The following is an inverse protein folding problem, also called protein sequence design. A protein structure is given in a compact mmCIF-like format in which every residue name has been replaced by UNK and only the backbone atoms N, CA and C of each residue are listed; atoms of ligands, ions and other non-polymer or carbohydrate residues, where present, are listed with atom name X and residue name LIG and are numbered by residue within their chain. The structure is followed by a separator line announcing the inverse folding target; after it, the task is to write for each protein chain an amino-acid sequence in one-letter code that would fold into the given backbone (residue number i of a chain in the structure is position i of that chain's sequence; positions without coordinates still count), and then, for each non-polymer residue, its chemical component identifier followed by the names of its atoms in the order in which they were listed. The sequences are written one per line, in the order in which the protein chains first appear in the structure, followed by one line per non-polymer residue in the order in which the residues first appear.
data_IF_594892485134
#
_entry.id   IF_594892485134
#
_cell.length_a   1.000
_cell.length_b   1.000
_cell.length_c   1.000
_cell.angle_alpha   90.00
_cell.angle_beta   90.00
_cell.angle_gamma   90.00
#
_symmetry.space_group_name_H-M   'P 1'
#
loop_
_entity.id
_entity.type
_entity.pdbx_description
1 polymer ?
#
# COMPACT_ATOMS: atom_id res chain seq x y z
N UNK A 1 42.97 -34.90 4.73
CA UNK A 1 43.11 -33.59 4.96
C UNK A 1 42.82 -32.42 4.46
N UNK A 2 40.99 -31.70 4.16
CA UNK A 2 40.71 -30.58 4.46
C UNK A 2 41.44 -29.32 3.86
N UNK A 3 40.59 -28.20 2.84
CA UNK A 3 39.36 -28.18 3.75
C UNK A 3 38.49 -27.58 2.51
N UNK A 4 37.31 -26.88 2.91
CA UNK A 4 35.99 -26.22 2.06
C UNK A 4 36.39 -25.01 2.07
N UNK A 5 36.00 -24.48 0.39
CA UNK A 5 35.99 -23.51 -0.12
C UNK A 5 35.32 -23.39 -1.73
N UNK A 6 34.13 -24.07 -2.05
CA UNK A 6 33.04 -23.85 -2.90
C UNK A 6 31.99 -23.37 -2.83
N UNK A 7 32.00 -21.80 -2.38
CA UNK A 7 30.83 -20.68 -2.43
C UNK A 7 29.85 -21.45 -3.58
N UNK A 8 28.81 -21.80 -3.27
CA UNK A 8 27.85 -22.47 -4.46
C UNK A 8 27.47 -20.99 -5.22
N UNK A 9 27.80 -21.00 -6.52
CA UNK A 9 27.42 -20.20 -7.54
C UNK A 9 26.14 -20.45 -8.10
N UNK A 10 24.99 -19.76 -8.04
CA UNK A 10 23.54 -19.96 -8.73
C UNK A 10 23.87 -19.40 -10.19
N UNK A 11 23.30 -20.62 -11.38
CA UNK A 11 23.42 -20.38 -12.21
C UNK A 11 22.20 -19.25 -13.02
N UNK A 12 22.30 -18.53 -13.32
CA UNK A 12 21.13 -17.86 -14.98
C UNK A 12 21.46 -16.11 -15.00
N UNK A 13 22.02 -15.58 -13.95
CA UNK A 13 21.93 -14.00 -13.25
C UNK A 13 23.18 -13.85 -13.02
N UNK A 14 24.35 -12.90 -13.88
CA UNK A 14 25.92 -12.51 -13.50
C UNK A 14 25.78 -11.61 -11.76
N UNK A 15 25.06 -11.31 -11.35
CA UNK A 15 24.76 -10.55 -10.21
C UNK A 15 24.49 -11.15 -8.79
N UNK A 16 25.02 -10.39 -8.09
CA UNK A 16 24.70 -10.91 -6.01
C UNK A 16 23.72 -10.56 -5.31
N UNK A 17 23.14 -11.11 -4.30
CA UNK A 17 21.99 -10.54 -4.18
C UNK A 17 22.04 -9.23 -3.01
N UNK A 18 23.17 -9.01 -3.29
CA UNK A 18 23.51 -7.47 -2.30
C UNK A 18 23.18 -6.56 -3.51
N UNK A 19 23.09 -6.87 -5.01
CA UNK A 19 22.95 -5.86 -6.03
C UNK A 19 21.75 -5.16 -6.63
N UNK A 20 20.54 -6.08 -5.99
CA UNK A 20 19.29 -5.93 -6.43
C UNK A 20 18.26 -5.52 -5.58
N UNK A 21 18.49 -5.30 -4.15
CA UNK A 21 17.21 -5.12 -3.16
C UNK A 21 15.89 -5.92 -3.00
N UNK A 22 15.62 -6.83 -3.96
CA UNK A 22 14.26 -7.34 -4.12
C UNK A 22 14.10 -8.37 -3.21
N UNK A 23 14.12 -8.69 -1.95
CA UNK A 23 13.34 -10.03 -1.60
C UNK A 23 11.95 -10.22 -1.42
N UNK A 24 11.71 -11.45 -2.22
CA UNK A 24 10.62 -11.98 -1.90
C UNK A 24 10.52 -13.61 -2.84
N UNK A 25 10.26 -14.35 -1.65
CA UNK A 25 10.38 -16.19 -1.86
C UNK A 25 9.12 -16.25 -2.18
N UNK A 26 8.51 -16.88 -3.00
CA UNK A 26 7.42 -17.83 -3.59
C UNK A 26 7.95 -19.37 -3.55
N UNK A 27 7.55 -20.13 -2.88
CA UNK A 27 7.54 -21.75 -2.56
C UNK A 27 7.25 -22.36 -4.17
N UNK A 28 7.90 -23.60 -4.92
CA UNK A 28 7.84 -24.56 -6.19
C UNK A 28 6.54 -25.37 -5.41
N UNK A 29 5.56 -24.96 -6.29
CA UNK A 29 4.39 -26.59 -6.57
C UNK A 29 5.52 -27.53 -7.38
N UNK A 30 5.37 -29.29 -7.07
CA UNK A 30 5.77 -29.93 -7.53
C UNK A 30 4.87 -30.52 -8.38
N UNK A 31 4.57 -31.25 -9.42
CA UNK A 31 3.88 -32.48 -10.19
C UNK A 31 3.05 -31.54 -11.16
N UNK A 32 3.49 -31.02 -12.34
CA UNK A 32 2.81 -30.07 -12.99
C UNK A 32 1.68 -31.08 -13.93
N UNK A 33 0.33 -30.35 -14.12
CA UNK A 33 -0.44 -30.34 -15.18
C UNK A 33 -1.29 -29.33 -14.52
N UNK A 34 -1.27 -28.25 -15.39
CA UNK A 34 -2.82 -27.32 -15.51
C UNK A 34 -3.88 -27.57 -15.55
N UNK A 35 -4.17 -28.15 -14.29
CA UNK A 35 -6.03 -28.20 -14.17
C UNK A 35 -6.25 -26.65 -14.24
N UNK A 36 -6.93 -26.15 -15.00
CA UNK A 36 -8.15 -24.86 -14.49
C UNK A 36 -8.62 -25.75 -13.38
N UNK A 37 -8.48 -24.83 -12.12
CA UNK A 37 -9.95 -24.97 -11.54
C UNK A 37 -10.82 -24.18 -11.73
N UNK A 38 -11.83 -24.44 -11.64
CA UNK A 38 -12.70 -23.51 -11.83
C UNK A 38 -13.33 -22.84 -10.94
N UNK A 39 -13.94 -21.57 -10.78
CA UNK A 39 -14.49 -20.58 -9.48
C UNK A 39 -13.50 -20.12 -8.35
N UNK A 40 -12.82 -19.42 -8.72
CA UNK A 40 -12.12 -18.70 -7.83
C UNK A 40 -13.73 -18.02 -7.25
N UNK A 41 -14.03 -17.85 -6.51
CA UNK A 41 -15.29 -17.35 -5.98
C UNK A 41 -14.09 -16.09 -5.19
N UNK A 42 -13.78 -14.65 -5.50
CA UNK A 42 -12.60 -13.62 -4.34
C UNK A 42 -13.55 -13.69 -3.21
N UNK A 43 -12.76 -14.55 -2.51
CA UNK A 43 -13.22 -14.19 -0.94
C UNK A 43 -12.53 -13.28 -0.36
N UNK A 44 -13.13 -11.78 -0.72
CA UNK A 44 -12.81 -10.85 0.46
C UNK A 44 -11.93 -11.34 1.73
N UNK A 45 -10.92 -10.52 2.03
CA UNK A 45 -10.30 -10.41 3.12
C UNK A 45 -11.12 -10.19 4.40
N UNK A 46 -11.85 -11.05 5.37
CA UNK A 46 -12.50 -10.61 6.35
C UNK A 46 -11.82 -9.54 6.96
N UNK A 47 -13.05 -8.19 7.25
CA UNK A 47 -12.50 -7.30 7.87
C UNK A 47 -12.47 -7.37 9.45
N UNK A 48 -11.60 -8.56 9.77
CA UNK A 48 -11.70 -8.37 11.68
C UNK A 48 -10.26 -6.84 11.62
N UNK A 49 -10.61 -6.24 12.42
CA UNK A 49 -10.19 -4.94 13.23
C UNK A 49 -9.51 -5.82 14.43
N UNK A 50 -8.33 -6.02 14.45
CA UNK A 50 -7.73 -6.54 15.66
C UNK A 50 -7.11 -5.63 16.31
N UNK A 51 -7.69 -5.54 17.79
CA UNK A 51 -7.12 -4.09 18.61
C UNK A 51 -6.44 -5.04 20.08
N UNK A 52 -5.33 -4.69 20.45
CA UNK A 52 -4.53 -5.17 21.34
C UNK A 52 -3.83 -4.05 22.03
N UNK A 53 -4.17 -4.22 23.28
CA UNK A 53 -3.68 -2.85 24.48
C UNK A 53 -2.72 -3.14 25.44
N UNK A 54 -2.04 -2.33 25.51
CA UNK A 54 -1.19 -2.04 26.94
C UNK A 54 -1.41 -0.98 27.49
N UNK A 55 -0.62 -1.00 28.67
CA UNK A 55 -1.10 -0.08 29.70
C UNK A 55 -0.92 1.78 29.33
N UNK A 56 -0.15 1.49 27.74
CA UNK A 56 0.59 3.12 27.61
C UNK A 56 -0.54 3.35 26.49
N UNK A 57 -0.51 2.37 25.86
CA UNK A 57 -0.97 2.03 24.02
C UNK A 57 -1.82 0.98 23.57
N UNK A 58 -2.81 1.68 23.06
CA UNK A 58 -3.85 1.17 22.47
C UNK A 58 -2.81 0.45 20.49
N UNK A 59 -2.92 -0.74 20.15
CA UNK A 59 -2.78 -0.88 18.83
C UNK A 59 -4.55 -1.24 18.31
N UNK A 60 -4.75 -0.76 16.88
CA UNK A 60 -5.56 -1.55 16.21
C UNK A 60 -5.07 -1.64 14.67
N UNK A 61 -4.98 -2.70 14.10
CA UNK A 61 -4.69 -3.52 13.28
C UNK A 61 -6.04 -3.88 12.22
N UNK A 62 -6.00 -3.22 11.03
CA UNK A 62 -6.88 -3.45 9.67
C UNK A 62 -6.34 -4.09 9.07
N UNK A 63 -6.55 -5.42 8.56
CA UNK A 63 -5.73 -6.43 7.74
C UNK A 63 -6.54 -6.11 6.37
N UNK A 64 -7.86 -5.85 6.50
CA UNK A 64 -8.19 -5.25 5.19
C UNK A 64 -7.46 -4.49 4.39
N UNK A 65 -6.70 -3.23 5.26
CA UNK A 65 -5.93 -2.23 4.71
C UNK A 65 -4.17 -2.32 4.52
N UNK A 66 -3.67 -4.08 5.03
CA UNK A 66 -2.91 -4.05 5.06
C UNK A 66 -2.10 -5.00 3.56
N UNK A 67 -0.89 -4.01 3.06
CA UNK A 67 0.05 -4.42 2.25
C UNK A 67 1.47 -5.64 1.63
N UNK A 68 1.32 -5.77 3.17
CA UNK A 68 2.71 -6.74 3.74
C UNK A 68 3.41 -6.27 3.50
N UNK A 69 4.14 -4.55 3.86
CA UNK A 69 5.15 -3.96 3.23
C UNK A 69 6.26 -4.25 3.83
N UNK A 70 6.31 -4.80 5.50
CA UNK A 70 7.24 -5.54 6.39
C UNK A 70 7.91 -3.97 7.62
N UNK A 71 6.74 -3.06 7.20
CA UNK A 71 6.89 -1.98 7.66
C UNK A 71 7.44 -2.26 9.70
N UNK A 72 6.26 -2.55 10.14
CA UNK A 72 6.29 -3.62 11.26
C UNK A 72 7.32 -4.59 12.11
N UNK A 73 6.85 -5.80 10.86
CA UNK A 73 8.33 -6.97 11.48
C UNK A 73 9.52 -6.33 11.29
N UNK A 74 9.97 -5.87 10.19
CA UNK A 74 11.58 -5.48 10.26
C UNK A 74 12.12 -4.02 11.38
N UNK A 75 11.24 -3.28 11.46
CA UNK A 75 11.05 -2.40 12.17
C UNK A 75 11.32 -2.61 14.02
N UNK A 76 10.42 -3.31 14.40
CA UNK A 76 9.78 -3.84 15.81
C UNK A 76 9.62 -5.34 15.78
N UNK A 77 10.02 -6.24 15.36
CA UNK A 77 10.11 -7.68 15.19
C UNK A 77 9.73 -8.23 16.37
N UNK A 78 10.15 -7.75 17.59
CA UNK A 78 9.38 -8.17 19.26
C UNK A 78 8.16 -7.60 18.85
N UNK A 79 7.56 -6.60 18.76
CA UNK A 79 6.17 -5.90 18.93
C UNK A 79 5.19 -6.76 18.05
N UNK A 80 5.59 -6.66 16.63
CA UNK A 80 4.74 -7.28 15.38
C UNK A 80 5.70 -8.84 15.40
N UNK A 81 5.63 -10.13 15.67
CA UNK A 81 6.10 -10.79 15.53
C UNK A 81 5.70 -11.55 14.29
N UNK A 82 6.73 -11.93 13.33
CA UNK A 82 5.88 -12.56 12.25
C UNK A 82 5.74 -14.54 12.55
N UNK A 83 5.28 -14.85 11.72
CA UNK A 83 4.92 -16.52 11.74
C UNK A 83 5.04 -17.16 12.89
N UNK A 84 4.08 -16.49 13.69
CA UNK A 84 3.72 -17.20 15.10
C UNK A 84 2.22 -17.57 14.83
N UNK A 85 1.78 -19.12 15.90
CA UNK A 85 0.80 -19.23 16.30
C UNK A 85 0.08 -18.51 17.60
N UNK A 86 -1.04 -18.40 17.25
CA UNK A 86 -1.43 -17.25 18.13
C UNK A 86 -1.30 -15.48 18.13
N UNK A 87 -1.37 -14.91 19.26
CA UNK A 87 -0.85 -13.88 19.52
C UNK A 87 0.60 -13.41 18.91
N UNK A 88 0.31 -11.96 18.05
CA UNK A 88 1.69 -12.17 17.02
C UNK A 88 2.00 -10.03 17.33
N UNK A 89 0.78 -9.46 17.90
CA UNK A 89 1.01 -8.08 18.35
C UNK A 89 1.16 -7.69 19.60
N UNK A 90 2.67 -7.08 20.34
CA UNK A 90 2.73 -7.11 21.52
C UNK A 90 3.27 -5.42 21.81
N UNK A 91 1.95 -4.84 22.31
CA UNK A 91 2.45 -3.27 22.82
C UNK A 91 3.06 -3.43 23.54
N UNK A 92 2.72 -3.87 24.69
CA UNK A 92 3.45 -4.21 25.98
C UNK A 92 5.50 -4.22 26.44
N UNK A 93 5.75 -4.65 24.66
CA UNK A 93 7.21 -4.41 24.74
C UNK A 93 7.97 -3.28 24.42
N UNK A 94 7.18 -2.32 24.47
CA UNK A 94 7.54 -0.88 23.32
C UNK A 94 6.70 0.12 24.13
N UNK A 95 7.37 1.23 24.29
CA UNK A 95 7.03 2.74 24.49
C UNK A 95 5.97 3.03 23.50
N UNK A 96 5.03 3.55 24.08
CA UNK A 96 3.96 4.31 23.09
C UNK A 96 4.14 5.40 22.11
N UNK A 97 5.38 5.92 22.38
CA UNK A 97 6.32 6.78 21.46
C UNK A 97 6.48 5.56 20.07
N UNK A 98 7.06 4.61 20.54
CA UNK A 98 7.96 4.13 19.76
C UNK A 98 6.94 3.11 18.58
N UNK A 99 5.70 3.01 19.42
CA UNK A 99 4.36 2.10 18.78
C UNK A 99 4.10 3.45 17.64
N UNK A 100 3.55 4.57 18.16
CA UNK A 100 3.43 5.59 17.32
C UNK A 100 3.63 5.64 16.27
N UNK A 101 5.62 5.95 16.51
CA UNK A 101 6.67 6.26 14.96
C UNK A 101 6.31 4.57 13.84
N UNK A 102 6.19 3.14 14.57
CA UNK A 102 5.91 2.08 13.91
C UNK A 102 4.66 2.29 12.74
N UNK A 103 3.57 3.01 13.65
CA UNK A 103 1.86 2.97 12.92
C UNK A 103 2.47 3.97 11.60
N UNK A 104 3.27 5.37 12.02
CA UNK A 104 3.25 5.93 11.23
C UNK A 104 4.47 5.51 9.82
N UNK A 105 5.20 4.62 10.34
CA UNK A 105 5.59 3.66 9.25
C UNK A 105 5.00 3.02 8.42
N UNK A 106 3.73 2.78 8.44
CA UNK A 106 2.97 1.95 7.85
C UNK A 106 2.17 2.38 7.00
N UNK A 107 2.73 2.09 5.67
CA UNK A 107 2.35 3.07 4.66
C UNK A 107 0.98 2.90 4.16
N UNK A 108 0.03 1.63 4.80
CA UNK A 108 -1.18 1.95 3.66
C UNK A 108 -2.37 2.08 4.86
N UNK A 109 -1.36 2.49 6.36
CA UNK A 109 -2.48 3.17 7.29
C UNK A 109 -2.98 1.85 8.51
N UNK A 110 -2.73 0.54 7.83
CA UNK A 110 -3.39 -0.61 8.64
C UNK A 110 -3.25 -0.98 9.92
N UNK A 111 -1.94 -0.33 10.49
CA UNK A 111 -1.56 -0.06 12.00
C UNK A 111 -1.94 1.41 12.34
N UNK A 112 -2.79 1.71 13.47
CA UNK A 112 -3.22 2.85 14.16
C UNK A 112 -2.99 2.29 15.61
N UNK A 113 -2.94 3.82 16.15
CA UNK A 113 -3.04 3.89 17.81
C UNK A 113 -3.52 4.94 18.63
N UNK A 114 -4.02 4.34 19.95
CA UNK A 114 -4.39 5.71 20.65
C UNK A 114 -3.55 5.67 21.62
N UNK A 115 -3.11 6.60 22.46
CA UNK A 115 -2.45 7.22 23.50
C UNK A 115 -3.42 6.95 24.56
N UNK A 116 -3.05 5.67 25.89
CA UNK A 116 -3.64 5.61 27.00
C UNK A 116 -2.67 6.29 27.77
N UNK A 117 -1.45 7.06 27.26
CA UNK A 117 -0.48 7.48 28.41
C UNK A 117 -0.61 9.14 28.37
N UNK A 118 -1.72 9.56 27.90
CA UNK A 118 -2.45 10.96 27.93
C UNK A 118 -0.93 11.89 26.46
N UNK A 119 -0.76 11.14 26.16
CA UNK A 119 0.74 11.38 24.63
C UNK A 119 -0.42 11.82 23.57
N UNK A 120 0.05 12.64 22.77
CA UNK A 120 -0.10 13.37 21.68
C UNK A 120 -1.08 11.86 20.12
N UNK A 121 -2.05 12.37 20.09
CA UNK A 121 -2.34 11.48 19.14
C UNK A 121 -2.14 11.65 17.72
N UNK A 122 -2.29 10.87 16.95
CA UNK A 122 -1.75 11.31 15.42
C UNK A 122 -2.17 12.16 14.61
N UNK A 123 -1.84 13.29 13.64
CA UNK A 123 -2.33 14.11 13.03
C UNK A 123 -2.51 14.04 11.59
N UNK A 124 -3.55 15.11 10.85
CA UNK A 124 -3.18 15.27 9.61
C UNK A 124 -1.95 15.76 9.22
N UNK A 125 -1.56 15.06 7.60
CA UNK A 125 0.22 15.95 7.44
C UNK A 125 -0.42 16.97 6.96
N UNK A 126 0.48 18.24 6.70
CA UNK A 126 0.43 19.82 6.81
C UNK A 126 0.71 19.27 5.07
N UNK A 127 0.80 18.40 4.35
CA UNK A 127 0.51 18.61 3.09
C UNK A 127 -0.04 17.24 2.15
N UNK A 128 -0.71 17.27 1.64
CA UNK A 128 -1.70 16.02 1.50
C UNK A 128 -0.61 15.54 0.24
N UNK A 129 -0.41 14.32 0.04
CA UNK A 129 0.45 13.72 -1.09
C UNK A 129 -0.28 12.48 -1.52
N UNK A 130 0.04 12.05 -2.79
CA UNK A 130 -0.65 11.09 -3.42
C UNK A 130 0.95 10.53 -4.03
N UNK A 131 1.54 9.46 -3.71
CA UNK A 131 2.66 8.84 -4.74
C UNK A 131 2.51 8.05 -5.27
N UNK A 132 2.71 8.26 -7.15
CA UNK A 132 2.60 6.91 -7.80
C UNK A 132 4.24 5.67 -7.49
N UNK A 133 4.09 4.69 -7.20
CA UNK A 133 4.80 3.88 -6.89
C UNK A 133 4.90 3.07 -8.19
N UNK A 134 5.91 3.07 -8.18
CA UNK A 134 6.72 1.94 -9.64
C UNK A 134 6.32 0.81 -9.59
N UNK A 135 5.35 0.50 -10.66
CA UNK A 135 5.06 -0.13 -11.11
C UNK A 135 3.67 -1.51 -9.71
N UNK A 136 3.44 -0.11 -9.11
CA UNK A 136 3.01 -0.39 -7.75
C UNK A 136 1.56 0.18 -7.70
N UNK A 137 1.02 0.80 -6.55
CA UNK A 137 -0.15 1.44 -5.78
C UNK A 137 -0.42 2.85 -6.24
N UNK A 138 -0.87 3.97 -5.58
CA UNK A 138 -0.82 4.66 -5.14
C UNK A 138 -0.98 4.68 -3.36
N UNK A 139 0.28 5.63 -3.22
CA UNK A 139 0.31 5.64 -1.40
C UNK A 139 0.04 6.93 -1.30
N UNK A 140 -1.15 7.47 -0.76
CA UNK A 140 -2.00 8.02 -0.40
C UNK A 140 -1.65 8.71 1.26
N UNK A 141 -0.64 10.25 1.41
CA UNK A 141 -1.01 10.73 2.72
C UNK A 141 -1.87 12.06 2.95
N UNK A 142 -3.17 12.01 3.70
CA UNK A 142 -4.13 12.76 3.59
C UNK A 142 -4.84 12.51 4.73
N UNK A 143 -5.35 14.04 5.69
CA UNK A 143 -6.92 13.56 6.10
C UNK A 143 -7.66 12.75 4.95
N UNK A 144 -7.71 11.30 4.89
CA UNK A 144 -8.43 11.33 4.31
C UNK A 144 -10.18 10.00 4.37
N UNK A 145 -10.59 10.50 3.19
CA UNK A 145 -12.05 9.98 3.38
C UNK A 145 -12.12 9.77 2.04
N UNK A 146 -12.72 7.79 2.28
CA UNK A 146 -12.40 6.83 0.73
C UNK A 146 -14.31 6.13 1.02
N UNK A 147 -14.27 6.70 -0.23
CA UNK A 147 -15.85 6.33 -0.65
C UNK A 147 -16.80 7.17 0.64
N UNK A 148 -16.59 8.08 1.11
CA UNK A 148 -17.72 8.69 2.00
C UNK A 148 -17.10 8.09 3.51
N UNK A 149 -16.28 7.56 3.23
CA UNK A 149 -15.97 6.89 5.23
C UNK A 149 -14.82 7.90 5.63
N UNK A 150 -14.64 7.87 6.62
CA UNK A 150 -13.06 8.40 7.22
C UNK A 150 -12.24 6.86 7.04
N UNK A 151 -11.23 7.17 6.75
CA UNK A 151 -9.84 6.23 5.92
C UNK A 151 -8.64 6.12 7.03
N UNK A 152 -8.44 7.09 7.87
CA UNK A 152 -7.34 7.71 8.49
C UNK A 152 -6.16 8.85 7.50
N UNK A 153 -5.58 8.61 8.00
CA UNK A 153 -4.57 9.58 7.52
C UNK A 153 -3.40 8.98 6.20
N UNK A 154 -3.37 7.26 5.86
CA UNK A 154 -2.21 6.39 4.93
C UNK A 154 -3.58 5.47 4.24
N UNK A 155 -3.68 5.80 2.81
CA UNK A 155 -4.17 4.34 2.28
C UNK A 155 -3.20 3.55 1.17
N UNK A 156 -3.16 2.96 0.67
CA UNK A 156 -2.45 1.87 -0.09
C UNK A 156 -3.56 1.60 -1.24
N UNK A 157 -3.66 2.21 -2.42
CA UNK A 157 -4.96 2.36 -3.45
C UNK A 157 -4.49 1.54 -4.70
N UNK A 158 -5.38 0.58 -5.55
CA UNK A 158 -5.25 -0.43 -6.34
C UNK A 158 -4.86 0.77 -7.66
N UNK A 159 -3.77 0.53 -8.34
CA UNK A 159 -3.52 1.19 -9.43
C UNK A 159 -3.54 -0.26 -10.54
N UNK A 160 -3.53 -1.44 -10.44
CA UNK A 160 -2.99 -2.06 -11.61
C UNK A 160 -4.72 -2.77 -12.48
N UNK A 161 -5.63 -2.85 -11.53
CA UNK A 161 -7.06 -2.99 -11.66
C UNK A 161 -6.87 -4.84 -11.50
N UNK A 162 -6.25 -5.68 -10.83
CA UNK A 162 -6.08 -6.69 -10.19
C UNK A 162 -6.39 -6.52 -8.81
N UNK A 163 -6.34 -6.60 -8.07
CA UNK A 163 -6.62 -6.25 -6.34
C UNK A 163 -8.40 -6.95 -6.41
N UNK A 164 -8.31 -7.63 -5.19
CA UNK A 164 -9.17 -8.74 -5.11
C UNK A 164 -9.99 -7.90 -3.66
N UNK A 165 -9.27 -6.76 -3.06
CA UNK A 165 -9.90 -6.04 -2.37
C UNK A 165 -9.78 -4.45 -2.82
N UNK A 166 -10.30 -4.48 -3.92
CA UNK A 166 -10.50 -2.69 -4.35
C UNK A 166 -11.57 -2.16 -3.20
N UNK A 167 -11.20 -0.63 -2.88
CA UNK A 167 -9.87 -0.17 -3.77
C UNK A 167 -8.43 0.30 -3.58
N UNK A 168 -8.62 -0.92 -2.00
CA UNK A 168 -7.34 -1.16 -1.76
C UNK A 168 -6.05 -1.48 -2.62
N UNK A 169 -4.66 -1.77 -2.58
CA UNK A 169 -4.16 -2.80 -3.04
C UNK A 169 -3.95 -3.85 -1.85
N UNK A 170 -3.33 -5.26 -2.49
CA UNK A 170 -3.95 -6.34 -1.51
C UNK A 170 -2.13 -6.74 -2.40
N UNK A 171 -1.63 -6.40 -3.28
CA UNK A 171 -0.22 -7.02 -3.46
C UNK A 171 -0.21 -7.79 -5.26
N UNK A 172 -1.65 -7.74 -5.38
CA UNK A 172 -2.17 -8.30 -6.86
C UNK A 172 -1.16 -8.01 -8.35
N UNK A 173 -0.41 -6.98 -7.76
CA UNK A 173 0.38 -5.99 -9.10
C UNK A 173 1.29 -6.65 -9.51
N UNK A 174 2.11 -7.49 -8.24
CA UNK A 174 3.21 -8.41 -8.58
C UNK A 174 3.03 -9.59 -8.95
N UNK A 175 1.55 -10.29 -8.55
CA UNK A 175 1.10 -11.36 -9.33
C UNK A 175 1.31 -11.38 -10.94
N UNK A 176 0.44 -10.23 -11.29
CA UNK A 176 -0.24 -10.21 -12.83
C UNK A 176 0.90 -9.11 -13.32
N UNK A 177 1.75 -9.53 -12.96
CA UNK A 177 3.46 -8.77 -13.57
C UNK A 177 2.73 -6.83 -14.32
N UNK A 178 2.01 -5.97 -13.16
CA UNK A 178 1.94 -5.01 -13.22
C UNK A 178 2.91 -4.15 -13.66
N UNK A 179 3.22 -3.43 -15.24
CA UNK A 179 4.15 -2.83 -15.62
C UNK A 179 3.55 -1.05 -15.59
N UNK A 180 3.96 0.07 -14.77
CA UNK A 180 3.80 1.09 -15.19
C UNK A 180 4.71 1.70 -14.80
N UNK A 181 5.69 3.37 -15.18
CA UNK A 181 5.91 3.98 -14.33
C UNK A 181 5.15 4.85 -13.14
N UNK A 182 6.50 4.68 -11.90
CA UNK A 182 6.32 5.59 -11.21
C UNK A 182 6.90 6.71 -10.80
N UNK A 183 7.21 7.22 -12.04
CA UNK A 183 8.10 8.35 -12.65
C UNK A 183 7.34 9.57 -13.59
N UNK A 184 6.33 9.48 -13.30
CA UNK A 184 5.87 10.41 -14.79
C UNK A 184 6.37 11.62 -15.06
N UNK A 185 6.44 12.34 -15.75
CA UNK A 185 6.78 13.24 -16.21
C UNK A 185 6.18 14.63 -15.32
N UNK A 186 6.85 15.61 -15.03
CA UNK A 186 6.66 16.62 -14.06
C UNK A 186 5.58 17.67 -14.87
N UNK A 187 4.33 17.90 -14.39
CA UNK A 187 3.25 18.86 -15.10
C UNK A 187 3.45 20.32 -14.40
N UNK A 188 3.95 21.63 -14.81
CA UNK A 188 3.98 22.72 -14.58
C UNK A 188 2.52 22.93 -14.28
N UNK A 189 2.80 23.41 -12.92
CA UNK A 189 1.55 24.02 -12.17
C UNK A 189 1.63 25.05 -11.59
N UNK A 190 0.87 26.38 -11.22
CA UNK A 190 0.88 27.18 -10.11
C UNK A 190 1.03 26.03 -8.33
N UNK A 191 1.76 26.72 -7.30
CA UNK A 191 1.73 26.13 -6.17
C UNK A 191 -0.30 26.50 -5.79
N UNK A 192 -0.40 25.40 -4.88
CA UNK A 192 -1.93 25.33 -4.55
C UNK A 192 -2.02 26.89 -3.07
N UNK A 193 -3.18 27.40 -2.87
CA UNK A 193 -3.42 28.03 -2.08
C UNK A 193 -3.30 27.25 -0.48
N UNK A 194 -4.02 25.96 -0.77
CA UNK A 194 -3.84 25.35 0.57
C UNK A 194 -3.67 23.79 0.16
N UNK A 195 -2.11 23.68 0.80
CA UNK A 195 -1.26 22.35 0.68
C UNK A 195 -1.76 20.81 1.59
N UNK A 196 -2.93 21.03 2.54
CA UNK A 196 -3.34 20.43 3.74
C UNK A 196 -5.13 20.37 3.72
N UNK A 197 -5.68 19.85 4.70
CA UNK A 197 -7.18 19.62 4.73
C UNK A 197 -7.47 18.19 4.63
N UNK A 198 -9.04 18.12 4.42
CA UNK A 198 -9.38 16.79 3.98
C UNK A 198 -9.51 16.46 2.69
N UNK A 199 -9.12 15.12 2.20
CA UNK A 199 -9.09 14.77 0.81
C UNK A 199 -9.96 13.71 0.61
N UNK A 200 -10.84 13.93 -0.35
CA UNK A 200 -11.84 12.89 -0.91
C UNK A 200 -11.37 12.06 -1.87
N UNK A 201 -11.50 10.60 -1.86
CA UNK A 201 -11.39 9.82 -2.98
C UNK A 201 -12.76 8.96 -3.39
N UNK A 202 -13.11 8.81 -4.06
CA UNK A 202 -14.15 8.26 -4.77
C UNK A 202 -13.91 7.54 -5.54
N UNK A 203 -14.04 6.23 -5.31
CA UNK A 203 -13.95 4.66 -6.40
C UNK A 203 -15.06 5.01 -7.13
N UNK A 204 -14.81 5.46 -8.80
CA UNK A 204 -16.47 5.22 -9.36
C UNK A 204 -16.48 3.50 -9.84
N UNK A 205 -17.67 3.22 -9.42
CA UNK A 205 -18.34 1.38 -10.12
C UNK A 205 -17.87 1.66 -11.83
N UNK A 206 -16.82 0.39 -11.92
CA UNK A 206 -16.24 -0.08 -12.79
C UNK A 206 -15.63 1.16 -13.57
N UNK A 207 -14.81 1.99 -12.84
CA UNK A 207 -14.24 3.29 -13.69
C UNK A 207 -13.31 3.98 -12.28
N UNK A 208 -12.61 5.24 -12.51
CA UNK A 208 -11.42 5.70 -11.61
C UNK A 208 -11.84 5.63 -10.38
N UNK A 209 -10.44 6.59 -9.72
CA UNK A 209 -10.18 7.11 -8.68
C UNK A 209 -10.66 8.33 -8.89
N UNK A 210 -11.60 9.35 -8.22
CA UNK A 210 -11.98 10.40 -8.40
C UNK A 210 -11.42 11.15 -7.31
N UNK A 211 -10.72 12.00 -7.44
CA UNK A 211 -9.83 13.06 -5.77
C UNK A 211 -10.81 14.13 -5.76
N UNK A 212 -11.17 14.70 -4.39
CA UNK A 212 -11.26 16.11 -4.47
C UNK A 212 -10.67 16.68 -3.32
N UNK A 213 -10.34 18.13 -3.18
CA UNK A 213 -9.16 18.51 -2.25
C UNK A 213 -7.88 18.43 -2.60
N UNK A 214 -6.70 19.40 -1.84
CA UNK A 214 -5.94 19.49 -2.17
C UNK A 214 -4.93 18.38 -1.97
N UNK A 215 -4.27 18.40 -3.22
CA UNK A 215 -3.44 17.25 -3.14
C UNK A 215 -2.16 17.50 -4.06
N UNK A 216 -0.70 17.13 -3.89
CA UNK A 216 0.45 16.85 -4.62
C UNK A 216 0.56 15.70 -4.54
N UNK A 217 0.69 15.31 -6.70
CA UNK A 217 0.82 13.82 -6.73
C UNK A 217 2.64 14.05 -6.69
N UNK A 218 3.12 13.05 -6.24
CA UNK A 218 4.53 12.86 -6.11
C UNK A 218 5.36 11.78 -6.49
N UNK A 219 6.16 11.52 -7.45
CA UNK A 219 6.93 10.40 -7.88
C UNK A 219 7.28 9.24 -7.15
N UNK A 220 7.52 7.81 -7.31
CA UNK A 220 8.58 7.34 -6.39
C UNK A 220 9.64 7.68 -5.29
N UNK A 221 10.07 8.48 -6.21
CA UNK A 221 11.37 8.73 -5.75
C UNK A 221 11.31 10.03 -4.99
N UNK A 222 9.92 10.96 -4.97
CA UNK A 222 9.06 11.95 -4.59
C UNK A 222 9.37 13.42 -4.67
N UNK A 223 9.78 13.28 -6.18
CA UNK A 223 9.47 13.97 -7.34
C UNK A 223 8.08 14.95 -7.27
N UNK A 224 7.85 16.26 -7.32
CA UNK A 224 6.27 16.61 -7.67
C UNK A 224 6.04 16.33 -9.27
N UNK A 225 5.05 15.46 -9.58
CA UNK A 225 4.32 15.34 -10.55
C UNK A 225 3.44 16.24 -11.25
N UNK A 226 2.51 17.08 -10.22
CA UNK A 226 1.47 17.51 -10.09
C UNK A 226 1.11 18.58 -8.94
N UNK A 227 0.40 19.59 -9.11
CA UNK A 227 -0.83 19.91 -7.53
C UNK A 227 -1.60 20.41 -8.14
N UNK A 228 -2.84 19.95 -7.60
CA UNK A 228 -4.09 19.96 -8.02
C UNK A 228 -4.96 19.78 -6.82
N UNK A 229 -6.37 20.18 -6.74
CA UNK A 229 -7.55 19.75 -6.29
C UNK A 229 -8.47 18.32 -6.61
N UNK A 230 -8.29 18.16 -8.10
CA UNK A 230 -9.20 17.12 -8.81
C UNK A 230 -8.67 16.37 -9.36
N UNK A 231 -7.89 15.73 -9.21
CA UNK A 231 -7.58 14.60 -10.45
C UNK A 231 -8.14 13.55 -10.63
N UNK A 232 -8.52 12.81 -11.53
CA UNK A 232 -9.25 11.47 -11.90
C UNK A 232 -7.78 10.44 -11.98
N UNK A 233 -7.80 9.28 -11.38
CA UNK A 233 -6.31 8.73 -11.53
C UNK A 233 -6.92 7.42 -12.27
N UNK A 234 -6.28 6.67 -12.90
CA UNK A 234 -6.26 5.43 -13.39
C UNK A 234 -5.94 4.16 -12.46
N UNK A 235 -7.79 3.19 -12.16
CA UNK A 235 -7.35 2.14 -11.25
C UNK A 235 -7.51 0.71 -11.97
N UNK A 236 -7.66 0.93 -13.16
CA UNK A 236 -7.99 0.01 -14.49
C UNK A 236 -6.66 -0.58 -14.84
N UNK A 237 -5.52 -0.51 -14.37
CA UNK A 237 -4.15 -0.40 -15.09
C UNK A 237 -3.85 -0.33 -16.55
N UNK A 238 -5.11 0.00 -17.60
CA UNK A 238 -4.67 0.03 -18.69
C UNK A 238 -4.64 1.52 -19.56
N UNK A 239 -4.77 2.70 -18.34
CA UNK A 239 -4.65 3.99 -19.46
C UNK A 239 -2.97 4.19 -20.29
N UNK A 240 -3.24 4.62 -21.03
CA UNK A 240 -2.29 5.13 -21.92
C UNK A 240 -1.48 6.48 -21.09
N UNK A 241 -2.86 7.46 -20.43
CA UNK A 241 -1.76 8.46 -19.59
C UNK A 241 -2.28 8.38 -18.42
N UNK A 242 -1.44 7.43 -17.89
CA UNK A 242 -1.09 6.81 -16.60
C UNK A 242 -0.04 7.92 -15.70
N UNK A 243 -0.70 8.38 -14.58
CA UNK A 243 -1.29 7.79 -13.66
C UNK A 243 -2.58 8.67 -14.02
N UNK A 244 -3.40 9.24 -14.76
CA UNK A 244 -4.50 9.40 -14.79
C UNK A 244 -5.45 8.94 -15.67
N UNK A 245 -6.82 9.03 -15.38
CA UNK A 245 -7.75 8.52 -16.10
C UNK A 245 -8.14 9.11 -17.60
N UNK A 246 -7.85 7.80 -19.05
CA UNK A 246 -8.04 8.25 -20.21
C UNK A 246 -9.17 7.42 -20.63
N UNK A 247 -10.26 7.11 -19.88
CA UNK A 247 -11.18 6.18 -20.23
C UNK A 247 -10.86 4.90 -20.97
N UNK A 248 -9.49 4.44 -20.65
CA UNK A 248 -9.63 3.16 -21.27
C UNK A 248 -10.66 1.91 -20.04
N UNK A 249 -10.63 2.63 -19.42
CA UNK A 249 -11.49 1.33 -18.48
C UNK A 249 -13.40 0.97 -19.02
N UNK A 250 -13.44 1.74 -19.63
CA UNK A 250 -15.02 1.25 -20.55
C UNK A 250 -14.33 0.39 -21.68
N UNK A 251 -13.28 0.58 -22.16
CA UNK A 251 -12.80 -0.30 -23.38
C UNK A 251 -12.37 -1.77 -22.65
N UNK A 252 -11.44 -1.41 -21.66
CA UNK A 252 -11.18 -3.15 -21.18
C UNK A 252 -12.26 -3.76 -20.44
N UNK A 253 -13.38 -3.17 -20.39
CA UNK A 253 -14.40 -3.70 -19.76
C UNK A 253 -14.27 -3.90 -17.99
N UNK A 254 -13.71 -2.93 -17.23
CA UNK A 254 -13.24 -3.04 -16.09
C UNK A 254 -14.07 -3.24 -14.89
N UNK A 255 -13.82 -4.20 -14.21
CA UNK A 255 -14.94 -4.35 -13.42
C UNK A 255 -14.48 -4.68 -11.74
N UNK A 256 -15.02 -3.57 -10.89
CA UNK A 256 -15.10 -2.91 -9.83
C UNK A 256 -15.67 -2.03 -8.65
N UNK A 257 -16.55 -2.34 -7.91
CA UNK A 257 -16.99 -1.76 -6.66
C UNK A 257 -17.06 -0.60 -6.46
N UNK A 258 -17.56 0.92 -6.61
CA UNK A 258 -16.97 1.90 -6.18
C UNK A 258 -16.82 2.26 -4.61
N UNK A 259 -17.53 1.30 -3.80
CA UNK A 259 -18.15 1.31 -2.33
C UNK A 259 -17.98 0.16 -1.51
#
# INVERSE_FOLDING_TARGET
MAGLEDGTKDALLGHTQAETGAYYFCPPVKAGRLALLADNQGAAKPSALEVVESAAVRIRFEAKKCVHSRHCVLARPDVFVPNVVGEWIHPEVATADEVAELAHSCPSGAIQYDRLDGGSAERAPKVNTLRVRENGPYAVHADLQLAGRPAGYRATLCRCGASENKPFCDGSHVRVGFVATGEPPTIDMPALAKRDGPLFITPQTDGPLVVDGPVELVSGTGRTIAKTTGPTLCRCGNSANKPYCDGSHARVGFKALGD
#
